data_IF_421676516315
#
_entry.id   IF_421676516315
#
_cell.length_a   1.000
_cell.length_b   1.000
_cell.length_c   1.000
_cell.angle_alpha   90.00
_cell.angle_beta   90.00
_cell.angle_gamma   90.00
#
_symmetry.space_group_name_H-M   'P 1'
#
loop_
_entity.id
_entity.type
_entity.pdbx_description
1 polymer ?
#
# COMPACT_ATOMS: atom_id res chain seq x y z
N UNK A 1 2.77 20.85 15.12
CA UNK A 1 3.19 19.67 13.94
C UNK A 1 2.07 19.63 13.56
N UNK A 2 0.86 18.79 14.01
CA UNK A 2 -0.33 18.52 12.63
C UNK A 2 -0.65 19.98 12.04
N UNK A 3 -0.61 21.15 12.37
CA UNK A 3 -1.31 22.29 11.62
C UNK A 3 -0.08 22.78 9.95
N UNK A 4 1.21 21.85 10.09
CA UNK A 4 1.94 22.25 8.75
C UNK A 4 2.41 20.84 7.97
N UNK A 5 2.07 19.56 8.56
CA UNK A 5 2.43 18.48 7.64
C UNK A 5 1.34 18.39 6.99
N UNK A 6 1.54 18.05 5.61
CA UNK A 6 0.54 18.01 4.55
C UNK A 6 0.28 16.11 4.34
N UNK A 7 1.15 15.52 5.40
CA UNK A 7 0.84 14.43 5.15
C UNK A 7 0.15 13.68 6.75
N UNK A 8 -0.06 14.71 7.78
CA UNK A 8 -0.41 14.32 8.78
C UNK A 8 -2.20 14.43 8.46
N UNK A 9 -2.88 14.65 7.73
CA UNK A 9 -4.18 14.31 7.65
C UNK A 9 -5.02 12.85 7.50
N UNK A 10 -4.84 12.17 8.65
CA UNK A 10 -5.32 10.98 8.72
C UNK A 10 -6.33 11.03 9.52
N UNK A 11 -7.63 10.06 8.91
CA UNK A 11 -8.67 9.79 10.38
C UNK A 11 -8.43 9.76 11.81
N UNK A 12 -9.03 10.91 12.73
CA UNK A 12 -9.32 10.64 13.78
C UNK A 12 -10.28 9.71 14.56
N UNK A 13 -9.53 8.92 14.94
CA UNK A 13 -10.13 7.58 15.80
C UNK A 13 -10.10 7.74 17.17
N UNK A 14 -11.60 7.83 18.00
CA UNK A 14 -10.76 7.96 19.34
C UNK A 14 -12.20 7.12 20.34
N UNK A 15 -11.45 6.29 21.12
CA UNK A 15 -12.02 5.44 22.09
C UNK A 15 -11.93 4.25 21.76
N UNK A 16 -13.04 3.21 21.49
CA UNK A 16 -12.92 1.56 21.21
C UNK A 16 -12.86 1.38 19.81
N UNK A 17 -13.05 2.03 18.51
CA UNK A 17 -12.64 2.26 17.38
C UNK A 17 -11.24 2.12 17.27
N UNK A 18 -10.84 3.12 18.23
CA UNK A 18 -8.87 3.68 17.59
C UNK A 18 -8.49 2.08 18.13
N UNK A 19 -8.95 1.24 19.56
CA UNK A 19 -8.19 0.04 19.74
C UNK A 19 -8.64 -0.93 18.79
N UNK A 20 -9.58 -1.07 17.95
CA UNK A 20 -10.20 -2.04 17.13
C UNK A 20 -9.02 -1.74 15.65
N UNK A 21 -8.99 -0.39 15.26
CA UNK A 21 -8.05 -0.28 14.10
C UNK A 21 -6.54 -0.58 14.81
N UNK A 22 -6.29 -0.07 16.17
CA UNK A 22 -4.80 -0.68 16.12
C UNK A 22 -4.53 -2.16 16.41
N UNK A 23 -5.64 -3.15 16.92
CA UNK A 23 -5.29 -4.82 16.58
C UNK A 23 -5.33 -5.03 15.47
N UNK A 24 -6.17 -4.41 14.74
CA UNK A 24 -5.88 -4.65 13.02
C UNK A 24 -4.83 -4.23 11.83
N UNK A 25 -4.27 -3.14 13.00
CA UNK A 25 -2.91 -2.66 12.18
C UNK A 25 -1.65 -4.55 12.88
N UNK A 26 -1.77 -4.11 13.90
CA UNK A 26 -0.81 -5.13 14.39
C UNK A 26 -1.48 -6.72 13.48
N UNK A 27 -2.54 -6.90 13.76
CA UNK A 27 -2.43 -8.40 12.80
C UNK A 27 -2.53 -8.21 11.52
N UNK A 28 -2.27 -7.17 11.03
CA UNK A 28 -1.96 -7.14 9.52
C UNK A 28 -0.13 -7.24 9.41
N UNK A 29 0.47 -6.48 10.49
CA UNK A 29 1.94 -6.17 11.01
C UNK A 29 2.21 -7.90 11.19
N UNK A 30 1.54 -8.69 11.97
CA UNK A 30 2.00 -9.83 12.20
C UNK A 30 1.75 -10.90 10.68
N UNK A 31 0.58 -10.88 10.16
CA UNK A 31 0.67 -11.12 9.06
C UNK A 31 1.55 -11.41 7.44
N UNK A 32 1.68 -9.82 7.70
CA UNK A 32 3.23 -9.43 6.94
C UNK A 32 4.22 -10.22 6.71
N UNK A 33 4.36 -10.36 8.12
CA UNK A 33 6.06 -11.02 8.53
C UNK A 33 5.76 -12.33 8.36
N UNK A 34 4.59 -13.28 8.80
CA UNK A 34 4.50 -14.75 8.93
C UNK A 34 4.53 -15.15 7.33
N UNK A 35 3.69 -13.90 6.76
CA UNK A 35 3.48 -14.71 4.92
C UNK A 35 4.93 -14.12 4.06
N UNK A 36 5.87 -13.74 5.01
CA UNK A 36 7.00 -13.18 4.22
C UNK A 36 8.33 -14.24 4.54
N UNK A 37 7.93 -14.65 5.55
CA UNK A 37 9.08 -16.00 6.34
C UNK A 37 8.79 -17.20 5.76
N UNK A 38 7.61 -17.64 5.69
CA UNK A 38 6.67 -18.89 5.65
C UNK A 38 6.15 -19.05 4.04
N UNK A 39 5.56 -18.28 3.50
CA UNK A 39 4.66 -18.29 2.46
C UNK A 39 5.58 -18.77 1.62
N UNK A 40 5.14 -20.12 0.18
CA UNK A 40 5.99 -20.52 -0.54
C UNK A 40 4.61 -20.26 -1.97
N UNK A 41 3.24 -19.75 -1.23
CA UNK A 41 2.54 -19.54 -2.54
C UNK A 41 2.92 -18.47 -3.92
N UNK A 42 1.80 -19.14 -5.13
CA UNK A 42 2.52 -17.94 -5.81
C UNK A 42 1.76 -16.64 -5.66
N UNK A 43 3.12 -15.49 -6.33
CA UNK A 43 3.14 -14.33 -6.17
C UNK A 43 1.92 -13.81 -6.55
N UNK A 44 0.95 -13.84 -7.39
CA UNK A 44 -0.10 -13.34 -7.51
C UNK A 44 -1.18 -13.41 -6.28
N UNK A 45 -1.15 -14.60 -6.07
CA UNK A 45 -2.47 -15.31 -4.71
C UNK A 45 -2.03 -14.13 -3.62
N UNK A 46 -0.43 -14.10 -3.32
CA UNK A 46 0.43 -13.22 -2.46
C UNK A 46 0.40 -11.59 -2.40
N UNK A 47 0.34 -11.18 -3.48
CA UNK A 47 0.11 -9.78 -3.87
C UNK A 47 -0.76 -9.28 -3.70
N UNK A 48 -2.16 -9.90 -3.98
CA UNK A 48 -3.60 -9.46 -4.61
C UNK A 48 -4.04 -9.79 -2.92
N UNK A 49 -3.48 -10.47 -1.88
CA UNK A 49 -4.33 -10.56 -0.55
C UNK A 49 -3.60 -9.71 0.38
N UNK A 50 -2.06 -9.20 0.00
CA UNK A 50 -1.70 -8.09 0.67
C UNK A 50 -2.38 -6.57 0.43
N UNK A 51 -2.72 -6.38 -0.92
CA UNK A 51 -3.05 -5.41 -1.66
C UNK A 51 -4.69 -5.20 -1.24
N UNK A 52 -5.34 -6.60 -0.73
CA UNK A 52 -6.55 -6.20 0.10
C UNK A 52 -6.68 -5.49 0.62
N UNK A 53 -5.51 -6.21 1.84
CA UNK A 53 -5.68 -5.49 3.03
C UNK A 53 -4.85 -3.99 3.10
N UNK A 54 -4.53 -3.53 2.08
CA UNK A 54 -3.92 -2.41 2.23
C UNK A 54 -5.01 -1.18 1.53
N UNK A 55 -6.08 -2.01 0.40
CA UNK A 55 -7.17 -1.03 0.02
C UNK A 55 -8.16 -0.93 1.64
N UNK A 56 -7.95 -1.97 2.99
CA UNK A 56 -8.69 -1.60 3.77
C UNK A 56 -7.97 -0.78 4.43
N UNK A 57 -7.17 -1.03 5.01
CA UNK A 57 -6.00 0.22 5.81
C UNK A 57 -5.96 1.53 5.42
N UNK A 58 -6.33 1.82 3.86
CA UNK A 58 -6.14 2.75 3.18
C UNK A 58 -7.16 3.82 3.85
N UNK A 59 -8.86 2.91 2.96
CA UNK A 59 -9.49 3.80 3.56
C UNK A 59 -9.99 3.90 4.56
N UNK A 60 -10.03 3.24 5.78
CA UNK A 60 -9.93 3.65 7.27
C UNK A 60 -9.12 4.69 7.56
N UNK A 61 -7.97 4.38 7.03
CA UNK A 61 -6.71 5.89 7.77
C UNK A 61 -7.02 7.07 6.89
N UNK A 62 -7.06 7.19 5.28
CA UNK A 62 -7.43 8.26 4.70
C UNK A 62 -8.83 8.80 4.03
N UNK A 63 -8.92 10.01 4.41
CA UNK A 63 -10.38 10.36 4.16
C UNK A 63 -10.34 11.21 2.69
N UNK A 64 -11.72 10.91 2.38
CA UNK A 64 -11.97 11.60 1.07
C UNK A 64 -11.65 13.08 1.05
N UNK A 65 -11.77 14.27 1.82
CA UNK A 65 -11.83 15.51 1.92
C UNK A 65 -11.05 16.17 3.05
N UNK A 66 -10.26 16.48 2.96
CA UNK A 66 -9.07 17.40 3.65
C UNK A 66 -10.02 18.40 4.26
N UNK A 67 -10.41 18.76 5.21
CA UNK A 67 -10.78 20.00 6.00
C UNK A 67 -12.13 19.54 6.86
N UNK A 68 -13.07 18.62 7.01
CA UNK A 68 -14.12 18.02 7.96
C UNK A 68 -14.23 16.89 8.29
N UNK A 69 -13.16 16.12 8.77
CA UNK A 69 -12.82 14.94 9.58
C UNK A 69 -13.56 15.23 10.89
N UNK A 70 -14.72 14.71 10.88
CA UNK A 70 -15.34 14.06 12.42
C UNK A 70 -15.09 13.47 12.85
N UNK A 71 -14.86 13.55 14.12
CA UNK A 71 -14.32 11.90 14.43
C UNK A 71 -14.60 11.12 14.92
N UNK A 72 -14.25 9.62 14.31
CA UNK A 72 -15.08 8.34 14.52
C UNK A 72 -15.97 8.56 13.79
N UNK A 73 -16.01 9.08 12.41
CA UNK A 73 -17.19 9.25 11.23
C UNK A 73 -16.72 8.30 10.34
N UNK A 74 -17.18 7.94 9.50
CA UNK A 74 -16.70 7.17 8.08
C UNK A 74 -18.11 7.25 7.41
N UNK A 75 -18.05 7.98 6.66
CA UNK A 75 -19.14 7.96 5.39
C UNK A 75 -19.51 6.77 4.70
N UNK A 76 -20.85 6.22 4.59
CA UNK A 76 -21.20 5.27 4.19
C UNK A 76 -20.46 4.95 2.88
N UNK A 77 -20.75 5.83 1.92
CA UNK A 77 -20.01 5.92 0.72
C UNK A 77 -18.12 4.99 0.52
N UNK A 78 -17.44 5.80 1.20
CA UNK A 78 -16.49 5.09 2.01
C UNK A 78 -16.20 3.49 2.07
N UNK A 79 -17.16 3.34 2.89
CA UNK A 79 -17.44 1.98 3.36
C UNK A 79 -17.44 0.48 1.99
N UNK A 80 -18.61 1.57 1.37
CA UNK A 80 -18.91 0.97 0.29
C UNK A 80 -17.96 0.49 -0.37
N UNK A 81 -17.25 1.55 -0.96
CA UNK A 81 -15.98 1.41 -2.16
C UNK A 81 -14.74 0.70 -1.33
N UNK A 82 -14.73 0.83 -0.62
CA UNK A 82 -13.52 -0.34 0.62
C UNK A 82 -14.48 -1.56 0.81
N UNK A 83 -14.92 -2.20 0.94
CA UNK A 83 -15.91 -3.38 1.04
C UNK A 83 -15.74 -3.77 -0.58
N UNK A 84 -16.05 -3.12 -1.35
CA UNK A 84 -16.36 -3.51 -3.33
C UNK A 84 -14.54 -3.22 -3.70
N UNK A 85 -13.50 -2.88 -3.09
CA UNK A 85 -12.33 -2.37 -3.60
C UNK A 85 -11.41 -4.12 -3.06
N UNK A 86 -11.80 -3.94 -1.91
CA UNK A 86 -11.01 -5.28 -1.08
C UNK A 86 -11.93 -6.59 -1.34
N UNK A 87 -12.99 -7.00 -1.78
CA UNK A 87 -13.51 -7.80 -2.21
C UNK A 87 -13.23 -8.48 -3.94
N UNK A 88 -12.79 -7.55 -4.66
CA UNK A 88 -11.91 -7.30 -6.11
C UNK A 88 -10.95 -8.26 -6.35
N UNK A 89 -9.82 -7.81 -5.39
CA UNK A 89 -8.55 -7.92 -4.59
C UNK A 89 -8.38 -9.58 -4.44
N UNK A 90 -9.66 -9.79 -3.28
CA UNK A 90 -9.60 -10.63 -2.45
C UNK A 90 -10.09 -11.92 -3.30
N UNK A 91 -11.52 -11.23 -4.14
CA UNK A 91 -11.81 -12.58 -5.56
C UNK A 91 -10.54 -13.12 -6.37
N UNK A 92 -10.13 -11.86 -6.98
CA UNK A 92 -8.85 -12.34 -7.25
C UNK A 92 -7.47 -13.25 -6.77
N UNK A 93 -7.61 -12.85 -5.75
CA UNK A 93 -6.11 -13.90 -4.16
C UNK A 93 -7.01 -15.25 -4.15
N UNK A 94 -8.31 -15.80 -4.45
CA UNK A 94 -9.01 -16.86 -4.30
C UNK A 94 -8.92 -17.50 -5.09
N UNK A 95 -9.30 -17.12 -7.01
CA UNK A 95 -9.71 -17.46 -7.84
C UNK A 95 -8.27 -17.67 -8.93
N UNK A 96 -7.12 -17.40 -8.66
CA UNK A 96 -6.03 -16.62 -9.28
C UNK A 96 -5.28 -17.56 -10.23
N UNK A 97 -5.32 -18.75 -10.00
CA UNK A 97 -5.00 -19.72 -10.72
C UNK A 97 -6.00 -20.04 -11.64
N UNK A 98 -7.55 -19.75 -11.52
CA UNK A 98 -7.99 -20.41 -12.54
C UNK A 98 -7.80 -18.66 -13.43
N UNK A 99 -8.08 -17.79 -13.09
CA UNK A 99 -8.44 -16.78 -13.91
C UNK A 99 -6.61 -16.84 -14.79
N UNK A 100 -5.59 -16.69 -14.58
CA UNK A 100 -4.51 -17.14 -15.42
C UNK A 100 -4.90 -18.04 -16.10
N UNK A 101 -4.98 -19.49 -15.67
CA UNK A 101 -5.44 -20.63 -16.84
C UNK A 101 -6.49 -20.27 -18.08
N UNK A 102 -7.33 -19.63 -18.03
CA UNK A 102 -8.16 -18.60 -18.72
C UNK A 102 -7.62 -17.41 -19.68
N UNK A 103 -6.52 -17.11 -19.43
CA UNK A 103 -5.57 -15.65 -20.30
C UNK A 103 -6.45 -15.00 -20.94
N UNK A 104 -6.35 -14.67 -22.06
CA UNK A 104 -7.49 -13.48 -22.62
C UNK A 104 -8.52 -14.39 -22.74
N UNK A 105 -9.04 -14.99 -22.38
CA UNK A 105 -10.39 -15.35 -22.62
C UNK A 105 -11.59 -15.31 -21.19
N UNK A 106 -11.44 -14.03 -21.26
CA UNK A 106 -12.20 -13.85 -19.72
C UNK A 106 -13.64 -13.15 -19.86
N UNK A 107 -14.14 -14.04 -18.79
CA UNK A 107 -15.91 -13.92 -19.27
C UNK A 107 -15.76 -11.94 -18.68
N UNK A 108 -16.75 -11.36 -19.39
CA UNK A 108 -17.35 -10.31 -18.67
C UNK A 108 -17.23 -9.65 -17.22
N UNK A 109 -17.79 -10.41 -16.14
CA UNK A 109 -17.80 -10.38 -14.91
C UNK A 109 -16.19 -10.36 -14.48
N UNK A 110 -14.95 -10.81 -14.52
CA UNK A 110 -13.79 -10.28 -14.55
C UNK A 110 -13.31 -8.84 -14.90
N UNK A 111 -13.59 -8.77 -16.10
CA UNK A 111 -13.53 -6.97 -16.39
C UNK A 111 -14.53 -6.72 -16.02
N UNK A 112 -15.48 -6.70 -15.36
CA UNK A 112 -16.08 -5.46 -14.51
C UNK A 112 -15.01 -5.46 -13.05
N UNK A 113 -14.85 -6.42 -12.29
CA UNK A 113 -13.88 -6.42 -10.98
C UNK A 113 -12.75 -6.39 -10.91
N UNK A 114 -11.77 -6.41 -12.48
CA UNK A 114 -10.25 -5.58 -12.81
C UNK A 114 -10.89 -3.86 -12.71
N UNK A 115 -11.66 -3.24 -13.42
CA UNK A 115 -12.26 -2.01 -13.88
C UNK A 115 -12.36 -1.94 -12.27
N UNK A 116 -13.25 -2.22 -11.32
CA UNK A 116 -13.42 -1.28 -10.13
C UNK A 116 -12.80 -1.53 -9.42
N UNK A 117 -11.43 -3.03 -9.33
CA UNK A 117 -10.76 -2.93 -7.95
C UNK A 117 -9.79 -1.97 -8.97
N UNK A 118 -9.45 -1.38 -10.04
CA UNK A 118 -8.02 -0.33 -10.35
C UNK A 118 -8.87 0.65 -10.07
N UNK A 119 -10.39 1.41 -10.33
CA UNK A 119 -10.59 2.57 -9.96
C UNK A 119 -10.64 2.79 -8.50
N UNK A 120 -10.98 1.66 -7.77
CA UNK A 120 -10.98 1.69 -6.45
C UNK A 120 -9.14 2.33 -5.41
N UNK A 121 -8.65 1.38 -6.58
CA UNK A 121 -6.88 1.35 -6.43
C UNK A 121 -6.36 3.19 -6.91
N UNK A 122 -6.46 3.36 -7.65
CA UNK A 122 -6.64 5.06 -8.53
C UNK A 122 -7.20 5.86 -7.33
N UNK A 123 -8.71 5.91 -6.61
CA UNK A 123 -9.07 6.74 -5.91
C UNK A 123 -7.99 6.48 -4.30
N UNK A 124 -8.05 5.58 -4.20
CA UNK A 124 -7.21 5.58 -2.72
C UNK A 124 -5.41 6.32 -3.14
N UNK A 125 -5.45 5.59 -4.21
CA UNK A 125 -3.95 6.17 -4.47
C UNK A 125 -3.95 8.00 -4.56
N UNK A 126 -4.91 8.88 -5.13
CA UNK A 126 -5.42 10.16 -4.77
C UNK A 126 -5.83 10.79 -3.53
N UNK A 127 -6.11 9.42 -2.52
CA UNK A 127 -6.36 10.25 -1.22
C UNK A 127 -5.10 9.97 -0.69
N UNK A 128 -4.16 9.10 -0.66
CA UNK A 128 -2.63 9.05 -0.30
C UNK A 128 -1.66 10.24 -0.64
N UNK A 129 -1.45 10.34 -2.09
CA UNK A 129 -0.13 10.52 -2.99
C UNK A 129 -0.58 12.23 -3.46
N UNK A 130 -2.09 11.89 -3.27
CA UNK A 130 -2.90 13.58 -3.86
C UNK A 130 -3.04 13.50 -5.96
N UNK A 131 -3.32 14.55 -6.04
CA UNK A 131 -4.20 14.64 -7.59
C UNK A 131 -2.67 14.19 -8.28
N UNK A 132 -1.67 14.90 -8.51
CA UNK A 132 -0.25 14.97 -9.37
C UNK A 132 -0.04 13.49 -10.03
N UNK A 133 -0.14 12.86 -8.86
CA UNK A 133 -0.09 10.85 -9.85
C UNK A 133 -0.92 10.30 -10.43
N UNK A 134 -2.77 10.93 -10.17
CA UNK A 134 -3.41 10.55 -10.67
C UNK A 134 -4.11 11.22 -12.07
N UNK A 135 -2.72 12.51 -12.46
CA UNK A 135 -3.03 12.70 -13.80
C UNK A 135 -1.75 12.58 -14.43
N UNK A 136 -1.18 11.57 -13.84
CA UNK A 136 0.48 10.69 -14.52
C UNK A 136 -0.51 9.25 -14.90
N UNK A 137 -1.19 8.26 -13.86
CA UNK A 137 -1.57 7.47 -13.71
C UNK A 137 -3.06 7.71 -15.38
N UNK A 138 -3.89 8.92 -15.33
CA UNK A 138 -4.61 8.74 -16.61
C UNK A 138 -4.03 9.04 -17.97
N UNK A 139 -3.00 9.70 -17.66
CA UNK A 139 -2.34 10.07 -18.91
C UNK A 139 -1.90 8.73 -19.54
N UNK A 140 -0.64 7.69 -18.95
CA UNK A 140 -0.58 6.49 -19.37
C UNK A 140 -1.54 5.61 -19.28
N UNK A 141 -2.75 5.18 -18.62
CA UNK A 141 -3.80 4.43 -19.32
C UNK A 141 -4.68 4.89 -20.86
N UNK A 142 -4.67 6.29 -21.10
CA UNK A 142 -5.24 6.38 -21.90
C UNK A 142 -4.46 6.27 -23.28
N UNK A 143 -2.77 6.50 -23.15
CA UNK A 143 -1.70 5.89 -23.95
C UNK A 143 -2.31 4.20 -24.50
N UNK A 144 -2.54 3.64 -23.21
CA UNK A 144 -2.14 2.13 -23.22
C UNK A 144 -3.72 1.39 -23.96
N UNK A 145 -4.75 2.49 -23.41
CA UNK A 145 -5.96 2.04 -24.26
C UNK A 145 -5.89 2.80 -26.07
N UNK A 146 -5.25 4.02 -26.30
CA UNK A 146 -4.90 3.98 -27.53
C UNK A 146 -3.99 3.20 -28.46
N UNK A 147 -3.08 2.83 -27.72
CA UNK A 147 -2.76 1.66 -28.11
C UNK A 147 -2.97 0.25 -28.42
N UNK A 148 -4.06 0.02 -27.81
CA UNK A 148 -4.79 -1.46 -28.00
C UNK A 148 -5.70 -1.41 -29.08
N UNK A 149 -6.62 -0.38 -28.88
CA UNK A 149 -7.23 -0.06 -29.69
C UNK A 149 -7.12 0.19 -31.45
N UNK A 150 -5.59 0.90 -31.39
CA UNK A 150 -4.75 0.46 -33.05
C UNK A 150 -4.79 -0.76 -33.25
N UNK A 151 -4.27 -1.51 -32.38
CA UNK A 151 -3.79 -3.02 -32.51
C UNK A 151 -5.14 -4.06 -32.16
N UNK A 152 -5.99 -3.93 -32.07
CA UNK A 152 -7.60 -4.85 -32.21
C UNK A 152 -8.42 -4.34 -32.82
N UNK A 153 -8.87 -3.03 -32.97
CA UNK A 153 -9.86 -2.61 -33.83
C UNK A 153 -10.88 -2.32 -33.41
N UNK A 154 -11.57 -3.36 -32.07
CA UNK A 154 -12.72 -3.33 -31.20
C UNK A 154 -12.47 -3.00 -30.07
N UNK A 155 -13.30 -1.99 -30.05
CA UNK A 155 -13.78 -1.10 -28.17
C UNK A 155 -13.53 -2.21 -26.86
N UNK A 156 -14.14 -3.26 -27.36
CA UNK A 156 -14.46 -4.08 -26.41
C UNK A 156 -13.24 -5.33 -25.97
N UNK A 157 -12.76 -5.58 -26.99
CA UNK A 157 -11.11 -5.96 -27.08
C UNK A 157 -10.42 -5.41 -26.58
N UNK A 158 -9.95 -4.43 -27.07
CA UNK A 158 -9.04 -3.46 -26.49
C UNK A 158 -9.00 -3.23 -25.30
N UNK A 159 -10.79 -2.99 -24.11
CA UNK A 159 -10.76 -3.26 -22.73
C UNK A 159 -10.63 -4.43 -21.94
N UNK A 160 -10.96 -5.42 -22.39
CA UNK A 160 -10.53 -6.72 -21.80
C UNK A 160 -9.07 -6.95 -22.05
N UNK A 161 -8.29 -6.76 -22.81
CA UNK A 161 -6.64 -6.86 -22.90
C UNK A 161 -6.07 -6.14 -21.62
N UNK A 162 -6.22 -4.49 -21.91
CA UNK A 162 -5.82 -3.37 -21.12
C UNK A 162 -6.16 -3.86 -19.50
N UNK A 163 -7.18 -4.19 -19.06
CA UNK A 163 -7.68 -4.44 -18.26
C UNK A 163 -7.22 -5.63 -17.43
N UNK A 164 -6.89 -7.14 -18.57
CA UNK A 164 -6.10 -8.35 -18.13
C UNK A 164 -4.65 -7.80 -17.60
N UNK A 165 -4.27 -7.25 -18.34
CA UNK A 165 -2.16 -6.97 -18.28
C UNK A 165 -2.69 -6.01 -17.25
N UNK A 166 -3.66 -5.37 -16.62
CA UNK A 166 -3.13 -4.61 -15.78
C UNK A 166 -3.46 -5.04 -14.46
N UNK A 167 -4.62 -5.73 -14.24
CA UNK A 167 -5.15 -6.35 -13.23
C UNK A 167 -4.72 -7.93 -12.60
N UNK A 168 -4.35 -8.72 -13.58
CA UNK A 168 -4.39 -10.14 -13.60
C UNK A 168 -3.24 -10.47 -14.25
N UNK A 169 -2.47 -9.36 -14.10
CA UNK A 169 -0.56 -10.27 -14.88
C UNK A 169 -0.36 -9.12 -13.71
N UNK A 170 1.56 -9.67 -13.52
CA UNK A 170 2.25 -9.28 -12.91
C UNK A 170 2.97 -8.53 -13.84
N UNK A 171 2.43 -7.52 -14.58
CA UNK A 171 3.22 -6.73 -15.69
C UNK A 171 2.14 -5.50 -15.00
N UNK A 172 1.32 -5.56 -14.52
CA UNK A 172 0.29 -4.39 -14.02
C UNK A 172 0.21 -3.94 -12.64
N UNK A 173 -0.39 -3.50 -11.63
CA UNK A 173 -0.76 -3.62 -10.69
C UNK A 173 0.11 -4.52 -9.60
N UNK A 174 -0.34 -5.56 -9.70
CA UNK A 174 0.51 -6.64 -9.36
C UNK A 174 1.85 -7.26 -9.61
N UNK A 175 2.57 -6.18 -9.75
CA UNK A 175 3.73 -6.17 -9.96
C UNK A 175 4.93 -5.97 -9.23
N UNK A 176 6.32 -6.01 -10.15
CA UNK A 176 7.68 -5.63 -9.31
C UNK A 176 7.22 -4.56 -8.13
N UNK A 177 6.63 -3.45 -8.25
CA UNK A 177 7.11 -2.60 -7.16
C UNK A 177 5.85 -2.77 -6.07
N UNK A 178 4.90 -4.16 -6.16
CA UNK A 178 4.27 -4.34 -5.46
C UNK A 178 4.80 -5.39 -4.23
N UNK A 179 5.77 -6.14 -5.02
CA UNK A 179 6.61 -7.05 -4.22
C UNK A 179 8.08 -6.62 -3.75
N UNK A 180 8.21 -5.70 -4.39
CA UNK A 180 9.23 -4.69 -3.58
C UNK A 180 8.61 -4.13 -1.77
N UNK A 181 7.85 -3.57 -2.37
CA UNK A 181 6.62 -3.00 -1.22
C UNK A 181 6.75 -4.30 -0.24
N UNK A 182 6.16 -5.40 -0.73
CA UNK A 182 5.61 -6.20 0.24
C UNK A 182 6.96 -6.91 1.25
N UNK A 183 7.64 -7.30 0.20
CA UNK A 183 9.09 -8.04 0.85
C UNK A 183 9.75 -7.24 1.59
N UNK A 184 10.09 -6.27 1.61
CA UNK A 184 11.22 -5.68 1.80
C UNK A 184 10.68 -4.35 2.52
N UNK A 185 10.34 -3.21 1.93
CA UNK A 185 9.70 -2.22 2.68
C UNK A 185 8.72 -2.53 3.69
N UNK A 186 8.15 -2.96 4.22
CA UNK A 186 6.76 -3.14 4.79
C UNK A 186 7.62 -3.82 5.62
N UNK A 187 8.25 -5.09 5.58
CA UNK A 187 9.11 -5.18 6.91
C UNK A 187 10.44 -4.35 7.57
N UNK A 188 10.79 -3.70 6.89
CA UNK A 188 11.71 -2.52 7.17
C UNK A 188 10.76 -1.32 8.20
N UNK A 189 10.05 -0.71 7.72
CA UNK A 189 9.15 -0.35 8.45
C UNK A 189 8.56 -0.79 9.94
N UNK A 190 8.07 -2.18 9.55
CA UNK A 190 7.43 -2.50 11.21
C UNK A 190 8.92 -2.68 12.24
N UNK A 191 9.92 -3.08 11.41
CA UNK A 191 11.32 -2.91 12.58
C UNK A 191 11.83 -1.97 12.90
N UNK A 192 11.75 -0.73 11.99
CA UNK A 192 12.17 0.30 12.55
C UNK A 192 10.97 1.59 13.52
N UNK A 193 9.77 0.63 13.24
CA UNK A 193 8.53 1.01 14.37
C UNK A 193 8.79 0.14 15.59
N UNK A 194 9.41 -0.97 15.72
CA UNK A 194 9.61 -1.59 17.07
C UNK A 194 11.11 -1.05 17.29
N UNK A 195 12.07 -0.93 16.49
CA UNK A 195 13.33 -0.33 17.73
C UNK A 195 13.08 0.96 17.91
N UNK A 196 12.10 1.94 17.44
CA UNK A 196 11.55 3.28 17.34
C UNK A 196 10.97 2.85 19.57
N UNK A 197 9.86 1.74 19.22
CA UNK A 197 9.38 1.84 20.44
C UNK A 197 10.27 1.02 21.49
N UNK A 198 10.90 0.18 21.44
CA UNK A 198 11.99 -0.60 22.56
C UNK A 198 12.77 0.29 23.13
N UNK A 199 13.05 1.59 22.11
CA UNK A 199 14.20 2.39 23.07
C UNK A 199 15.54 2.37 22.75
N UNK A 200 15.66 0.97 22.09
CA UNK A 200 16.92 0.63 21.16
C UNK A 200 17.72 1.85 19.99
N UNK A 201 16.62 2.57 19.91
CA UNK A 201 17.35 4.04 18.89
C UNK A 201 17.99 5.03 20.16
N UNK A 202 17.39 4.49 21.36
CA UNK A 202 18.22 5.49 22.41
C UNK A 202 19.49 5.47 22.96
N UNK A 203 19.32 3.95 22.72
CA UNK A 203 20.39 3.31 23.67
C UNK A 203 21.85 3.72 22.19
N UNK A 204 21.84 3.22 20.88
CA UNK A 204 22.39 3.63 20.34
C UNK A 204 22.88 5.09 20.37
N UNK A 205 21.82 6.11 20.39
CA UNK A 205 22.58 7.77 20.59
C UNK A 205 23.50 8.09 22.52
N UNK A 206 22.94 7.36 23.18
CA UNK A 206 23.35 7.16 24.54
C UNK A 206 25.10 6.07 24.22
N UNK A 207 25.31 5.34 23.40
CA UNK A 207 26.28 4.82 23.20
C UNK A 207 27.35 5.40 22.41
N UNK A 208 26.79 6.08 21.15
CA UNK A 208 27.78 6.80 20.13
C UNK A 208 27.90 7.95 21.39
N UNK A 209 26.88 8.76 22.36
CA UNK A 209 27.44 9.72 23.10
C UNK A 209 28.69 9.60 24.31
N UNK A 210 29.26 8.70 24.35
CA UNK A 210 29.35 7.52 25.49
C UNK A 210 31.37 7.44 24.54
N UNK A 211 30.97 7.45 23.38
CA UNK A 211 32.25 6.49 22.38
C UNK A 211 32.93 8.09 22.43
N UNK A 212 31.86 8.93 21.69
CA UNK A 212 32.44 10.15 20.68
C UNK A 212 32.46 11.62 21.10
N UNK A 213 31.39 11.33 22.37
CA UNK A 213 30.76 12.89 23.46
C UNK A 213 32.19 13.46 23.40
N UNK A 214 33.11 13.16 24.45
CA UNK A 214 34.06 13.70 24.87
C UNK A 214 34.57 14.55 23.61
N UNK A 215 34.91 14.08 22.28
CA UNK A 215 35.77 14.67 21.72
C UNK A 215 35.39 16.00 20.89
N UNK A 216 36.26 17.01 21.10
CA UNK A 216 36.46 18.33 20.01
C UNK A 216 35.25 17.90 18.69
N UNK A 217 34.30 18.77 18.64
CA UNK A 217 33.04 18.29 17.92
C UNK A 217 32.36 17.23 18.29
N UNK A 218 32.31 16.57 19.25
CA UNK A 218 31.57 15.62 20.10
C UNK A 218 30.17 15.52 19.31
N UNK A 219 29.22 16.22 19.72
CA UNK A 219 27.83 16.36 18.76
C UNK A 219 27.86 16.14 17.34
N UNK A 220 28.80 16.41 16.46
CA UNK A 220 28.68 16.07 15.12
C UNK A 220 29.13 14.87 15.20
N UNK A 221 30.08 14.21 16.05
CA UNK A 221 30.93 12.35 15.56
C UNK A 221 29.12 11.91 16.17
N UNK A 222 28.64 12.36 17.40
CA UNK A 222 27.31 11.51 17.87
C UNK A 222 26.51 11.64 16.94
N UNK A 223 26.45 12.28 16.34
CA UNK A 223 25.31 12.46 15.43
C UNK A 223 25.38 11.48 14.20
N UNK A 224 26.42 11.22 13.45
CA UNK A 224 26.87 10.57 12.32
C UNK A 224 26.93 8.92 12.91
N UNK A 225 27.63 9.03 14.17
CA UNK A 225 28.05 7.70 14.36
C UNK A 225 26.24 6.86 15.13
N UNK A 226 25.66 7.93 15.18
CA UNK A 226 24.07 7.17 15.95
C UNK A 226 23.32 7.26 14.97
N UNK A 227 23.34 8.11 13.65
CA UNK A 227 22.61 7.39 12.32
C UNK A 227 23.69 6.11 11.56
N UNK A 228 24.42 6.16 11.45
CA UNK A 228 25.14 5.35 11.32
C UNK A 228 24.83 3.70 11.90
N UNK A 229 24.46 3.64 12.59
CA UNK A 229 24.36 2.64 13.94
C UNK A 229 22.31 2.48 13.74
N UNK A 230 21.88 3.47 13.61
CA UNK A 230 20.49 2.74 13.35
C UNK A 230 20.42 2.83 12.19
N UNK A 231 21.06 3.87 10.97
CA UNK A 231 21.23 3.18 9.29
C UNK A 231 21.43 1.68 9.22
N UNK A 232 22.44 1.04 9.95
CA UNK A 232 22.65 -0.09 9.69
C UNK A 232 21.58 -1.31 10.04
N UNK A 233 20.49 -0.96 10.87
CA UNK A 233 19.37 -1.78 11.67
C UNK A 233 18.09 -1.25 10.22
N UNK A 234 17.89 -0.30 9.44
CA UNK A 234 17.10 -0.15 9.12
C UNK A 234 17.31 0.01 7.44
#
# INVERSE_FOLDING_TARGET
MRKYDRESNTRIWTGVPKKVINALMAVFSVYCIGMTLFSTELPETKLARFLACVVIIGYLIYPVRKGKVRPNSMPWYDIVIMVLGAACFFYFAFYALDIIKLSTRIQPIHIAVGIIGTLVLMELCRRCVGIPILVVVICLLTYALYNQFQASGDPYLMLRNVVYKLFYTTSGVIGTPVNVCYTYIVLFIIFGAFLERTGIAAFFISFANKVAGWSSGGAAKVAVLSSALCGMVS
#
